data_IF_671273613326
#
_entry.id   IF_671273613326
#
_cell.length_a   1.000
_cell.length_b   1.000
_cell.length_c   1.000
_cell.angle_alpha   90.00
_cell.angle_beta   90.00
_cell.angle_gamma   90.00
#
_symmetry.space_group_name_H-M   'P 1'
#
loop_
_entity.id
_entity.type
_entity.pdbx_description
1 polymer ?
#
# COMPACT_ATOMS: atom_id res chain seq x y z
N UNK A 1 -17.88 4.05 12.86
CA UNK A 1 -17.65 3.67 11.35
C UNK A 1 -18.60 5.11 10.43
N UNK A 2 -17.53 5.43 10.53
CA UNK A 2 -17.90 6.80 9.55
C UNK A 2 -18.73 6.62 7.95
N UNK A 3 -19.93 6.13 7.05
CA UNK A 3 -19.63 5.67 6.31
C UNK A 3 -19.37 6.82 5.04
N UNK A 4 -18.61 6.27 4.31
CA UNK A 4 -17.85 6.89 3.18
C UNK A 4 -18.80 6.79 1.88
N UNK A 5 -19.13 8.11 1.43
CA UNK A 5 -19.70 8.10 0.12
C UNK A 5 -18.99 7.54 -0.90
N UNK A 6 -17.57 7.58 -0.91
CA UNK A 6 -16.44 6.76 -2.11
C UNK A 6 -17.20 5.57 -1.84
N UNK A 7 -17.46 4.53 -0.48
CA UNK A 7 -17.05 3.09 -0.15
C UNK A 7 -18.17 2.42 -0.98
N UNK A 8 -19.17 3.36 -1.69
CA UNK A 8 -20.33 2.97 -2.56
C UNK A 8 -19.97 1.97 -3.66
N UNK A 9 -20.48 1.18 -4.00
CA UNK A 9 -20.21 0.48 -5.25
C UNK A 9 -21.61 -0.19 -6.18
N UNK A 10 -22.80 0.39 -5.25
CA UNK A 10 -23.67 -0.04 -6.48
C UNK A 10 -25.15 1.04 -6.31
N UNK A 11 -25.43 1.55 -6.88
CA UNK A 11 -26.85 2.45 -6.64
C UNK A 11 -27.67 2.04 -5.73
N UNK A 12 -28.09 1.06 -4.93
CA UNK A 12 -29.27 0.99 -4.26
C UNK A 12 -27.96 1.31 -2.71
N UNK A 13 -26.82 1.34 -2.84
CA UNK A 13 -26.19 1.63 -1.49
C UNK A 13 -26.12 3.64 -1.75
N UNK A 14 -26.25 4.36 -2.82
CA UNK A 14 -25.96 5.37 -2.99
C UNK A 14 -27.36 6.33 -2.44
N UNK A 15 -28.37 5.05 -2.54
CA UNK A 15 -29.78 5.68 -1.86
C UNK A 15 -30.06 5.88 -0.77
N UNK A 16 -28.92 5.11 0.01
CA UNK A 16 -29.00 4.93 1.49
C UNK A 16 -28.05 6.52 2.12
N UNK A 17 -27.17 7.16 1.10
CA UNK A 17 -26.84 8.23 1.80
C UNK A 17 -27.62 9.58 1.57
N UNK A 18 -29.11 9.37 0.82
CA UNK A 18 -30.04 10.36 0.39
C UNK A 18 -30.26 10.75 -1.53
N UNK A 19 -30.70 11.53 -1.46
CA UNK A 19 -31.24 12.25 -2.78
C UNK A 19 -30.44 12.54 -3.64
N UNK A 20 -30.20 12.34 -5.11
CA UNK A 20 -28.95 12.39 -5.73
C UNK A 20 -28.45 13.70 -5.69
N UNK A 21 -29.70 14.77 -5.68
CA UNK A 21 -29.04 16.03 -5.10
C UNK A 21 -28.41 16.27 -4.16
N UNK A 22 -28.86 15.84 -2.94
CA UNK A 22 -27.86 15.93 -2.11
C UNK A 22 -26.33 15.32 -2.12
N UNK A 23 -26.67 13.96 -2.81
CA UNK A 23 -25.13 13.54 -3.06
C UNK A 23 -24.13 14.81 -3.94
N UNK A 24 -24.98 15.09 -4.72
CA UNK A 24 -24.13 16.17 -5.95
C UNK A 24 -24.04 16.89 -5.15
N UNK A 25 -24.59 17.83 -4.24
CA UNK A 25 -24.32 19.28 -3.64
C UNK A 25 -23.18 18.72 -2.63
N UNK A 26 -22.79 17.64 -1.73
CA UNK A 26 -21.85 17.25 -0.87
C UNK A 26 -20.43 16.92 -2.19
N UNK A 27 -20.88 15.79 -3.17
CA UNK A 27 -19.67 15.58 -4.36
C UNK A 27 -19.34 17.26 -4.55
N UNK A 28 -19.83 18.00 -5.32
CA UNK A 28 -19.38 19.46 -5.63
C UNK A 28 -18.36 19.87 -4.60
N UNK A 29 -18.52 19.81 -3.26
CA UNK A 29 -18.16 20.09 -2.56
C UNK A 29 -16.34 20.26 -1.91
N UNK A 30 -16.43 18.57 -2.22
CA UNK A 30 -14.83 18.39 -2.67
C UNK A 30 -14.12 18.79 -4.10
N UNK A 31 -15.19 18.53 -5.09
CA UNK A 31 -14.55 18.40 -6.52
C UNK A 31 -13.94 19.67 -6.62
N UNK A 32 -13.31 20.40 -7.70
CA UNK A 32 -12.73 21.83 -7.94
C UNK A 32 -13.62 22.44 -8.62
N UNK A 33 -14.19 23.43 -9.02
CA UNK A 33 -14.97 24.28 -9.57
C UNK A 33 -15.23 24.08 -11.14
N UNK A 34 -14.52 23.49 -11.29
CA UNK A 34 -14.27 22.77 -13.16
C UNK A 34 -15.28 21.53 -13.65
N UNK A 35 -14.89 20.45 -12.15
CA UNK A 35 -16.05 19.52 -12.26
C UNK A 35 -17.71 19.53 -12.39
N UNK A 36 -17.93 18.88 -13.40
CA UNK A 36 -18.85 19.01 -14.22
C UNK A 36 -19.61 17.77 -13.42
N UNK A 37 -20.52 17.53 -12.89
CA UNK A 37 -21.39 16.05 -12.74
C UNK A 37 -22.50 15.88 -13.30
N UNK A 38 -22.69 14.61 -14.16
CA UNK A 38 -23.57 14.50 -14.99
C UNK A 38 -24.95 13.36 -14.43
N UNK A 39 -25.05 13.40 -13.02
CA UNK A 39 -26.37 13.02 -12.54
C UNK A 39 -27.52 13.72 -12.39
N UNK A 40 -27.88 12.74 -13.20
CA UNK A 40 -29.72 12.72 -13.65
C UNK A 40 -30.35 12.14 -12.59
N UNK A 41 -29.37 10.89 -12.26
CA UNK A 41 -29.89 9.49 -12.21
C UNK A 41 -29.04 9.01 -10.56
N UNK A 42 -29.06 8.20 -9.73
CA UNK A 42 -27.99 7.09 -9.15
C UNK A 42 -26.96 6.18 -10.10
N UNK A 43 -27.31 5.84 -11.02
CA UNK A 43 -26.14 5.14 -11.97
C UNK A 43 -25.41 6.16 -12.55
N UNK A 44 -26.05 7.24 -13.02
CA UNK A 44 -24.98 8.26 -13.92
C UNK A 44 -23.97 8.77 -12.14
N UNK A 45 -24.59 9.01 -11.28
CA UNK A 45 -23.67 9.30 -10.10
C UNK A 45 -22.50 8.20 -9.78
N UNK A 46 -22.95 7.39 -10.06
CA UNK A 46 -21.79 5.97 -9.47
C UNK A 46 -21.11 5.89 -10.55
N UNK A 47 -21.28 6.29 -11.87
CA UNK A 47 -19.98 6.52 -12.91
C UNK A 47 -18.89 7.57 -12.51
N UNK A 48 -20.24 8.83 -12.29
CA UNK A 48 -19.08 10.16 -11.67
C UNK A 48 -18.56 9.19 -10.51
N UNK A 49 -18.81 9.16 -9.67
CA UNK A 49 -17.97 8.82 -8.17
C UNK A 49 -16.56 7.80 -8.37
N UNK A 50 -17.53 6.74 -9.50
CA UNK A 50 -15.82 6.02 -10.01
C UNK A 50 -14.64 6.82 -10.55
N UNK A 51 -15.14 7.72 -11.68
CA UNK A 51 -14.45 8.66 -12.21
C UNK A 51 -13.84 8.96 -11.77
N UNK A 52 -14.08 9.90 -10.40
CA UNK A 52 -13.52 10.85 -9.17
C UNK A 52 -12.40 9.91 -8.60
N UNK A 53 -13.06 8.75 -8.07
CA UNK A 53 -11.63 7.76 -7.43
C UNK A 53 -10.88 7.65 -7.96
N UNK A 54 -11.10 7.34 -9.90
CA UNK A 54 -10.09 7.13 -10.31
C UNK A 54 -8.98 8.43 -10.90
N UNK A 55 -9.61 9.44 -10.92
CA UNK A 55 -8.68 10.54 -11.49
C UNK A 55 -8.91 11.73 -10.58
N UNK A 56 -9.37 12.39 -9.54
CA UNK A 56 -9.30 13.25 -9.10
C UNK A 56 -9.13 12.84 -7.29
N UNK A 57 -9.26 11.75 -6.72
CA UNK A 57 -9.00 11.33 -5.71
C UNK A 57 -7.63 10.79 -6.49
N UNK A 58 -6.56 11.24 -6.75
CA UNK A 58 -5.12 10.80 -6.66
C UNK A 58 -5.22 10.57 -5.11
N UNK A 59 -4.90 9.09 -4.73
CA UNK A 59 -4.32 8.82 -3.50
C UNK A 59 -2.90 9.66 -2.92
N UNK A 60 -2.96 11.10 -2.73
CA UNK A 60 -2.70 11.96 -1.97
C UNK A 60 -3.33 11.48 -0.80
N UNK A 61 -2.89 10.57 -0.22
CA UNK A 61 -3.16 10.02 1.21
C UNK A 61 -2.33 10.58 2.29
N UNK A 62 -2.49 11.97 2.99
CA UNK A 62 -1.87 12.59 3.56
C UNK A 62 -1.59 11.48 4.75
N UNK A 63 -0.63 10.50 4.81
CA UNK A 63 -0.70 9.72 6.12
C UNK A 63 -0.08 10.53 7.32
N UNK A 64 -0.66 10.37 8.03
CA UNK A 64 -0.10 11.00 9.43
C UNK A 64 1.33 10.60 9.90
N UNK A 65 1.92 9.39 9.27
CA UNK A 65 3.35 9.43 9.35
C UNK A 65 3.47 8.12 8.69
N UNK A 66 5.02 7.43 8.47
CA UNK A 66 5.77 6.85 7.73
C UNK A 66 5.14 5.41 7.88
N UNK A 67 4.77 5.08 9.22
CA UNK A 67 4.08 3.57 9.72
C UNK A 67 3.24 3.35 9.10
N UNK A 68 2.02 4.46 8.71
CA UNK A 68 0.66 4.03 8.20
C UNK A 68 0.83 4.46 6.64
N UNK A 69 2.07 4.93 6.31
CA UNK A 69 1.98 5.02 4.74
C UNK A 69 2.85 3.41 4.55
N UNK A 70 3.69 3.01 5.08
CA UNK A 70 4.12 1.29 4.69
C UNK A 70 3.33 0.26 5.38
N UNK A 71 2.06 0.14 6.05
CA UNK A 71 1.00 -0.51 6.70
C UNK A 71 0.16 -0.13 4.93
N UNK A 72 0.12 0.96 4.66
CA UNK A 72 -0.85 0.88 3.56
C UNK A 72 -0.20 0.58 1.99
N UNK A 73 0.67 0.13 1.83
CA UNK A 73 1.46 -0.10 0.70
C UNK A 73 1.74 -1.32 0.75
N UNK A 74 1.56 -1.92 2.45
CA UNK A 74 2.13 -3.42 2.33
C UNK A 74 0.87 -4.13 2.17
N UNK A 75 -0.36 -3.32 2.67
CA UNK A 75 -1.73 -4.58 2.71
C UNK A 75 -2.51 -3.89 1.77
N UNK A 76 -2.46 -2.43 1.22
CA UNK A 76 -3.88 -2.15 0.12
C UNK A 76 -3.59 -1.58 -0.87
N UNK A 77 -2.25 -1.18 -1.26
CA UNK A 77 -1.84 -0.83 -2.80
C UNK A 77 -1.75 -1.88 -3.52
N UNK A 78 -2.53 -1.14 -4.85
CA UNK A 78 -3.06 -2.94 -5.77
C UNK A 78 -2.29 -3.01 -6.43
N UNK A 79 -1.38 -1.70 -6.87
CA UNK A 79 -0.35 -1.84 -8.29
C UNK A 79 0.73 -2.41 -7.77
N UNK A 80 1.08 -3.63 -8.48
CA UNK A 80 2.44 -3.90 -7.82
C UNK A 80 3.76 -3.51 -8.01
N UNK A 81 3.61 -3.11 -9.17
CA UNK A 81 4.94 -1.44 -9.62
C UNK A 81 5.27 -1.03 -9.11
N UNK A 82 4.21 -0.40 -8.78
CA UNK A 82 3.96 0.61 -7.25
C UNK A 82 4.16 0.75 -6.22
N UNK A 83 4.07 -0.67 -5.75
CA UNK A 83 4.11 -0.74 -4.33
C UNK A 83 5.32 -0.94 -4.49
N UNK A 84 6.07 -1.73 -5.16
CA UNK A 84 7.58 -1.98 -5.33
C UNK A 84 8.56 -0.88 -5.03
N UNK A 85 8.45 0.42 -6.37
CA UNK A 85 8.60 1.95 -6.32
C UNK A 85 8.26 2.63 -5.05
N UNK A 86 7.36 2.38 -4.35
CA UNK A 86 7.05 3.14 -3.05
C UNK A 86 7.89 2.72 -1.54
N UNK A 87 8.11 1.21 -1.39
CA UNK A 87 8.66 0.41 -0.32
C UNK A 87 10.03 0.43 -0.67
N UNK A 88 10.68 1.21 -1.44
CA UNK A 88 11.93 0.96 -2.34
C UNK A 88 12.80 0.06 -2.73
N UNK A 89 12.11 -1.14 -3.21
CA UNK A 89 12.29 -2.51 -3.74
C UNK A 89 12.94 -2.19 -5.08
N UNK A 90 14.28 -2.71 -4.94
CA UNK A 90 15.24 -2.96 -6.25
C UNK A 90 15.49 -3.83 -6.66
N UNK A 91 15.78 -4.21 -8.03
CA UNK A 91 15.93 -5.22 -8.71
C UNK A 91 17.35 -6.29 -8.08
N UNK A 92 18.64 -4.67 -7.60
CA UNK A 92 19.37 -6.07 -7.12
C UNK A 92 18.85 -6.86 -5.56
N UNK A 93 17.77 -6.40 -5.24
CA UNK A 93 16.95 -7.65 -4.25
C UNK A 93 16.94 -8.82 -4.61
N UNK A 94 16.77 -9.38 -5.77
CA UNK A 94 16.30 -10.49 -6.80
C UNK A 94 17.95 -11.46 -7.14
N UNK A 95 19.01 -10.50 -7.21
CA UNK A 95 20.34 -10.92 -7.78
C UNK A 95 20.96 -12.01 -6.36
N UNK A 96 21.42 -12.79 -6.81
CA UNK A 96 21.94 -14.13 -5.90
C UNK A 96 23.01 -13.44 -4.60
N UNK A 97 23.51 -12.66 -5.22
CA UNK A 97 24.58 -11.81 -4.61
C UNK A 97 23.79 -10.59 -3.53
N UNK A 98 22.26 -10.60 -3.41
CA UNK A 98 21.02 -9.30 -3.58
C UNK A 98 20.68 -9.72 -1.43
N UNK A 99 20.57 -10.75 -1.02
CA UNK A 99 20.34 -10.84 0.23
C UNK A 99 21.28 -10.56 1.56
N UNK A 100 21.65 -9.84 1.49
CA UNK A 100 22.15 -9.23 2.76
C UNK A 100 21.35 -7.55 1.68
N UNK A 101 21.73 -7.20 0.91
CA UNK A 101 20.50 -5.79 0.67
C UNK A 101 18.89 -5.87 1.06
N UNK A 102 18.44 -7.24 0.58
CA UNK A 102 17.13 -7.09 0.73
C UNK A 102 17.29 -7.18 2.09
N UNK A 103 17.66 -7.92 2.84
CA UNK A 103 17.68 -8.15 4.61
C UNK A 103 17.53 -6.64 5.16
N UNK A 104 18.22 -5.83 4.62
CA UNK A 104 19.00 -4.54 5.14
C UNK A 104 17.38 -3.36 4.58
N UNK A 105 16.76 -4.30 3.71
CA UNK A 105 15.43 -3.34 2.86
C UNK A 105 14.93 -3.75 4.19
N UNK A 106 14.34 -4.75 4.29
CA UNK A 106 13.45 -5.82 5.03
C UNK A 106 13.60 -5.13 7.04
N UNK A 107 14.40 -5.39 7.30
CA UNK A 107 15.25 -4.49 8.30
C UNK A 107 14.51 -3.33 8.58
N UNK A 108 14.83 -2.99 7.79
CA UNK A 108 14.25 -1.02 7.90
C UNK A 108 12.84 -0.55 7.95
N UNK A 109 12.04 -1.53 6.88
CA UNK A 109 10.38 -1.60 7.49
C UNK A 109 10.21 -1.67 8.32
N UNK A 110 10.80 -2.93 8.83
CA UNK A 110 9.94 -3.66 10.11
C UNK A 110 10.62 -2.99 11.49
N UNK A 111 11.20 -1.94 11.20
CA UNK A 111 12.05 -0.94 12.14
C UNK A 111 10.62 0.22 12.32
N UNK A 112 10.19 0.67 11.08
CA UNK A 112 9.52 1.34 10.41
C UNK A 112 7.92 0.96 11.38
N UNK A 113 7.69 -0.26 11.44
CA UNK A 113 6.50 -0.93 11.56
C UNK A 113 6.50 -0.89 12.78
N UNK A 114 7.78 -1.39 14.00
CA UNK A 114 7.72 -1.91 15.02
C UNK A 114 7.77 -0.33 15.95
N UNK A 115 8.13 1.56 15.23
CA UNK A 115 8.52 2.52 16.06
C UNK A 115 7.57 2.95 16.84
N UNK A 116 6.13 2.24 17.09
CA UNK A 116 5.26 2.71 17.29
C UNK A 116 4.40 1.45 18.20
N UNK A 117 4.82 0.80 18.64
CA UNK A 117 4.17 -0.85 19.35
C UNK A 117 2.74 -0.31 20.40
N UNK A 118 1.89 -1.35 19.27
CA UNK A 118 0.63 -1.97 19.94
C UNK A 118 0.37 -2.97 19.16
N UNK A 119 0.25 -4.16 19.64
CA UNK A 119 0.16 -5.48 18.45
C UNK A 119 -1.12 -5.15 18.02
N UNK A 120 -1.77 -4.34 17.15
CA UNK A 120 -2.73 -4.25 16.59
C UNK A 120 -2.72 -5.50 15.33
N UNK A 121 -3.52 -6.25 14.76
CA UNK A 121 -4.00 -7.14 13.83
C UNK A 121 -2.83 -6.19 12.61
N UNK A 122 -3.57 -5.63 12.39
CA UNK A 122 -3.27 -4.66 10.73
C UNK A 122 -1.69 -4.70 10.98
N UNK A 123 -0.97 -4.32 11.82
CA UNK A 123 0.78 -4.40 11.72
C UNK A 123 1.15 -5.51 11.99
N UNK A 124 0.65 -7.05 12.27
CA UNK A 124 0.96 -7.93 12.22
C UNK A 124 0.56 -8.37 10.98
N UNK A 125 -0.22 -8.30 10.20
CA UNK A 125 -0.68 -8.43 8.72
C UNK A 125 0.39 -8.06 7.84
N UNK A 126 0.90 -6.63 8.12
CA UNK A 126 2.13 -5.98 7.59
C UNK A 126 3.21 -6.48 7.54
N UNK A 127 3.46 -7.00 9.18
CA UNK A 127 4.85 -7.43 9.06
C UNK A 127 5.01 -8.75 8.31
N UNK A 128 3.80 -9.44 8.46
CA UNK A 128 3.66 -11.02 7.33
C UNK A 128 4.01 -10.82 6.02
N UNK A 129 3.14 -9.84 5.95
CA UNK A 129 3.35 -9.65 4.13
C UNK A 129 4.81 -9.01 3.57
N UNK A 130 5.16 -8.12 4.55
CA UNK A 130 6.94 -7.88 4.88
C UNK A 130 8.07 -9.15 4.33
N UNK A 131 7.52 -10.02 5.29
CA UNK A 131 8.05 -11.43 5.20
C UNK A 131 8.16 -12.44 4.14
N UNK A 132 6.73 -11.92 3.66
CA UNK A 132 6.36 -12.76 2.24
C UNK A 132 7.39 -12.09 1.24
N UNK A 133 7.13 -11.39 0.81
CA UNK A 133 8.32 -10.28 0.21
C UNK A 133 9.93 -10.50 0.29
N UNK A 134 9.81 -10.40 1.20
CA UNK A 134 11.64 -10.78 1.62
C UNK A 134 11.87 -12.67 1.36
N UNK A 135 10.94 -13.27 1.22
CA UNK A 135 11.22 -14.45 1.16
C UNK A 135 11.07 -14.78 -0.62
N UNK A 136 9.71 -13.91 -1.39
CA UNK A 136 10.04 -14.00 -2.48
C UNK A 136 11.32 -13.33 -3.14
N UNK A 137 12.05 -12.54 -2.80
CA UNK A 137 13.44 -11.64 -3.35
C UNK A 137 14.35 -12.86 -3.05
N UNK A 138 14.58 -13.49 -1.84
CA UNK A 138 15.56 -14.56 -1.62
C UNK A 138 15.54 -16.06 -1.73
N UNK A 139 14.24 -16.25 -2.40
CA UNK A 139 13.63 -17.87 -2.12
C UNK A 139 14.17 -18.65 -1.11
N UNK A 140 14.06 -17.96 0.05
CA UNK A 140 13.95 -19.06 1.36
C UNK A 140 12.56 -19.24 1.58
N UNK A 141 12.46 -20.73 2.25
CA UNK A 141 10.92 -21.29 2.28
C UNK A 141 10.64 -19.57 3.78
N UNK A 142 9.43 -19.55 3.53
CA UNK A 142 8.23 -18.63 4.65
C UNK A 142 8.94 -18.68 6.18
N UNK A 143 9.00 -20.17 7.03
CA UNK A 143 9.42 -20.62 7.62
C UNK A 143 11.06 -20.79 7.92
N UNK A 144 11.93 -20.03 6.94
CA UNK A 144 12.91 -20.47 7.15
C UNK A 144 14.09 -19.77 8.28
N UNK A 145 14.29 -20.70 9.03
CA UNK A 145 14.95 -19.70 10.28
C UNK A 145 15.91 -18.78 10.55
N UNK A 146 16.56 -18.73 9.46
CA UNK A 146 17.58 -17.72 9.05
C UNK A 146 16.79 -16.03 8.49
N UNK A 147 15.15 -16.40 8.51
CA UNK A 147 14.71 -14.97 8.17
C UNK A 147 14.56 -14.29 10.10
N UNK A 148 14.39 -15.36 11.18
CA UNK A 148 14.96 -14.14 12.32
C UNK A 148 16.28 -14.13 12.55
N UNK A 149 17.07 -14.62 12.20
CA UNK A 149 18.62 -14.61 13.10
C UNK A 149 18.81 -13.21 12.82
N UNK A 150 19.97 -12.23 13.61
CA UNK A 150 20.27 -11.00 13.61
C UNK A 150 21.82 -11.68 13.13
N UNK A 151 22.40 -11.09 12.74
CA UNK A 151 23.80 -11.28 11.38
C UNK A 151 24.32 -12.23 12.42
N UNK A 152 25.04 -13.56 12.18
CA UNK A 152 26.08 -14.48 11.85
C UNK A 152 26.22 -15.04 10.22
N UNK A 153 26.92 -14.04 9.58
CA UNK A 153 28.00 -14.62 8.60
C UNK A 153 28.79 -13.48 7.99
N UNK A 154 30.37 -13.53 8.21
CA UNK A 154 30.88 -12.29 7.74
C UNK A 154 31.22 -12.70 6.12
N UNK A 155 31.01 -10.87 5.41
CA UNK A 155 31.50 -11.37 3.98
C UNK A 155 33.08 -11.95 3.92
N UNK A 156 33.40 -12.52 3.90
CA UNK A 156 34.60 -13.80 3.83
C UNK A 156 34.24 -14.38 2.41
N UNK A 157 34.75 -13.70 1.60
CA UNK A 157 34.52 -13.87 -0.26
C UNK A 157 34.94 -12.76 -0.97
N UNK A 158 36.08 -12.68 -1.31
CA UNK A 158 36.87 -12.04 -2.38
C UNK A 158 36.44 -12.06 -3.54
N UNK A 159 36.10 -11.09 -4.58
CA UNK A 159 35.58 -11.34 -5.90
C UNK A 159 36.87 -11.41 -6.63
N UNK A 160 37.65 -12.17 -7.04
CA UNK A 160 38.49 -12.23 -7.47
C UNK A 160 38.24 -12.34 -9.03
N UNK A 161 38.68 -11.11 -9.85
CA UNK A 161 38.44 -10.41 -11.25
C UNK A 161 40.00 -11.09 -11.95
N UNK A 162 40.04 -12.30 -12.06
CA UNK A 162 40.61 -12.87 -13.09
C UNK A 162 40.67 -11.68 -14.43
N UNK A 163 42.18 -11.23 -14.73
CA UNK A 163 42.48 -10.81 -15.99
C UNK A 163 43.03 -12.14 -16.71
#
# INVERSE_FOLDING_TARGET
MANSLFGANTSDELEKFGTVEKIVTQLKSFLPPSATLAAGSYEELLKDIKWIKQHVIREEQVFVNPRQEHIYYLLEHANGKERKQKLGVKDEFYQDCGASAARKWRNRIAFILRQDTCGDERTQRAFHRLQEMYAEMTQLEFDDPLLDQPDALSCEGGCDNGK
#
